data_IF_419285341147
#
_entry.id   IF_419285341147
#
_cell.length_a   1.000
_cell.length_b   1.000
_cell.length_c   1.000
_cell.angle_alpha   90.00
_cell.angle_beta   90.00
_cell.angle_gamma   90.00
#
_symmetry.space_group_name_H-M   'P 1'
#
loop_
_entity.id
_entity.type
_entity.pdbx_description
1 polymer ?
#
# COMPACT_ATOMS: atom_id res chain seq x y z
N UNK A 1 2.87 14.02 12.50
CA UNK A 1 2.19 13.84 10.75
C UNK A 1 3.07 14.50 9.77
N UNK A 2 2.99 13.68 9.00
CA UNK A 2 3.45 14.07 7.84
C UNK A 2 3.37 14.29 6.15
N UNK A 3 3.19 14.87 5.67
CA UNK A 3 3.12 15.52 4.37
C UNK A 3 3.90 14.35 3.73
N UNK A 4 2.44 13.73 2.52
CA UNK A 4 3.52 12.24 1.39
C UNK A 4 3.28 12.97 0.34
N UNK A 5 3.86 13.09 -0.47
CA UNK A 5 4.08 13.52 -2.11
C UNK A 5 4.58 12.37 -2.30
N UNK A 6 3.39 11.26 -3.18
CA UNK A 6 3.94 10.55 -4.01
C UNK A 6 3.40 10.65 -5.49
N UNK A 7 4.62 10.32 -6.14
CA UNK A 7 4.59 10.18 -7.53
C UNK A 7 4.79 8.84 -8.54
N UNK A 8 3.73 8.87 -8.72
CA UNK A 8 3.34 7.11 -9.59
C UNK A 8 3.04 7.53 -11.45
N UNK A 9 3.66 7.25 -12.01
CA UNK A 9 3.41 7.05 -13.84
C UNK A 9 3.40 8.94 -14.42
N UNK A 10 3.94 9.77 -13.90
CA UNK A 10 3.11 11.25 -13.56
C UNK A 10 2.37 11.31 -12.70
N UNK A 11 1.60 10.82 -12.61
CA UNK A 11 0.38 11.34 -11.51
C UNK A 11 1.03 11.91 -10.22
N UNK A 12 0.66 12.99 -9.62
CA UNK A 12 0.91 13.66 -8.09
C UNK A 12 -0.26 13.31 -6.91
N UNK A 13 0.03 12.27 -6.41
CA UNK A 13 -0.86 12.37 -5.06
C UNK A 13 -0.18 13.66 -3.70
N UNK A 14 -0.82 14.14 -3.45
CA UNK A 14 -0.40 14.65 -1.71
C UNK A 14 -1.80 14.30 -0.86
N UNK A 15 -1.15 13.49 0.03
CA UNK A 15 -1.43 12.82 1.23
C UNK A 15 -1.16 13.21 3.16
N UNK A 16 -2.08 13.35 3.83
CA UNK A 16 -0.97 13.72 4.97
C UNK A 16 -0.96 12.23 5.55
N UNK A 17 0.10 11.55 6.49
CA UNK A 17 -0.36 10.37 7.10
C UNK A 17 0.08 10.99 8.65
N UNK A 18 -0.03 9.80 9.42
CA UNK A 18 -0.01 10.20 11.02
C UNK A 18 1.38 10.04 10.94
N UNK A 19 2.03 8.37 10.23
CA UNK A 19 3.09 7.73 11.04
C UNK A 19 3.42 7.27 9.66
N UNK A 20 5.34 6.97 9.53
CA UNK A 20 5.99 6.35 8.22
C UNK A 20 6.81 5.19 9.17
N UNK A 21 6.55 3.80 8.91
CA UNK A 21 6.90 2.58 9.41
C UNK A 21 8.24 2.25 8.14
N UNK A 22 9.65 2.89 8.49
CA UNK A 22 10.93 1.68 7.94
C UNK A 22 10.97 0.17 8.16
N UNK A 23 10.55 -1.02 7.96
CA UNK A 23 11.04 -2.28 8.34
C UNK A 23 12.24 -2.41 7.80
N UNK A 24 13.39 -2.73 8.48
CA UNK A 24 14.55 -3.41 7.87
C UNK A 24 14.60 -5.14 8.01
N UNK A 25 15.50 -5.31 7.22
CA UNK A 25 16.03 -6.68 6.83
C UNK A 25 15.90 -7.37 8.74
N UNK A 26 14.81 -8.36 9.19
CA UNK A 26 15.15 -9.06 10.08
C UNK A 26 14.25 -8.45 11.30
N UNK A 27 13.79 -6.91 11.20
CA UNK A 27 12.91 -6.22 12.26
C UNK A 27 11.80 -7.33 11.85
N UNK A 28 10.75 -6.83 13.05
CA UNK A 28 9.24 -7.74 13.05
C UNK A 28 7.93 -7.01 12.33
N UNK A 29 8.61 -5.70 11.64
CA UNK A 29 7.94 -4.65 10.85
C UNK A 29 8.00 -5.55 9.12
N UNK A 30 8.74 -6.06 9.01
CA UNK A 30 9.80 -6.68 8.16
C UNK A 30 8.71 -7.79 7.73
N UNK A 31 9.14 -8.70 8.44
CA UNK A 31 8.43 -9.79 8.26
C UNK A 31 6.56 -9.65 8.08
N UNK A 32 5.86 -8.51 9.07
CA UNK A 32 4.45 -8.07 8.91
C UNK A 32 4.41 -8.02 7.04
N UNK A 33 4.97 -7.32 6.72
CA UNK A 33 5.19 -6.60 5.52
C UNK A 33 4.61 -7.71 4.72
N UNK A 34 5.91 -8.86 4.65
CA UNK A 34 5.69 -9.96 3.83
C UNK A 34 4.11 -11.10 4.02
N UNK A 35 4.18 -11.16 5.21
CA UNK A 35 2.76 -12.17 5.67
C UNK A 35 1.74 -11.54 5.29
N UNK A 36 1.93 -10.15 5.03
CA UNK A 36 0.16 -9.05 4.42
C UNK A 36 0.73 -9.68 2.90
N UNK A 37 1.69 -9.39 2.45
CA UNK A 37 1.65 -9.75 1.28
C UNK A 37 1.22 -11.15 0.63
N UNK A 38 1.90 -12.31 1.67
CA UNK A 38 1.20 -13.26 1.11
C UNK A 38 -0.43 -13.87 1.39
N UNK A 39 -0.46 -12.85 2.53
CA UNK A 39 -2.37 -13.29 2.47
C UNK A 39 -2.95 -12.83 1.73
N UNK A 40 -2.69 -11.42 0.80
CA UNK A 40 -3.22 -10.58 -0.47
C UNK A 40 -2.62 -12.00 -1.81
N UNK A 41 -2.19 -12.91 -1.49
CA UNK A 41 -1.77 -13.63 -2.50
C UNK A 41 -0.53 -12.35 -3.49
N UNK A 42 0.38 -12.04 -3.22
CA UNK A 42 1.35 -11.01 -3.74
C UNK A 42 2.38 -11.22 -3.30
N UNK A 43 3.36 -12.48 -4.88
CA UNK A 43 4.61 -12.97 -4.45
C UNK A 43 5.42 -11.60 -4.30
N UNK A 44 5.73 -10.47 -4.89
CA UNK A 44 6.87 -9.57 -4.98
C UNK A 44 6.46 -8.35 -5.49
N UNK A 45 5.68 -7.69 -3.80
CA UNK A 45 5.62 -6.18 -3.92
C UNK A 45 6.65 -5.39 -3.68
N UNK A 46 6.75 -4.37 -4.80
CA UNK A 46 7.41 -3.14 -4.98
C UNK A 46 6.61 -2.21 -3.99
N UNK A 47 5.14 -2.09 -3.99
CA UNK A 47 4.15 -1.42 -3.40
C UNK A 47 2.78 -1.73 -3.11
N UNK A 48 2.89 -2.12 -2.33
CA UNK A 48 1.07 -2.05 -1.65
C UNK A 48 0.05 -0.97 -0.80
N UNK A 49 -0.70 -0.79 -1.54
CA UNK A 49 -1.42 0.82 -1.50
C UNK A 49 -3.26 -0.14 -1.01
N UNK A 50 -3.61 0.51 -0.05
CA UNK A 50 -4.61 -0.06 0.84
C UNK A 50 -5.86 1.52 0.40
N UNK A 51 -6.34 1.32 -0.20
CA UNK A 51 -7.12 2.36 -0.73
C UNK A 51 -8.91 2.00 -0.13
N UNK A 52 -8.94 3.24 0.99
CA UNK A 52 -10.50 3.09 1.63
C UNK A 52 -11.31 3.19 0.70
N UNK A 53 -12.65 3.03 1.10
CA UNK A 53 -13.90 3.48 0.33
C UNK A 53 -13.81 4.66 -0.21
N UNK A 54 -14.52 5.13 -0.89
CA UNK A 54 -14.49 6.12 -1.49
C UNK A 54 -16.69 6.59 -1.63
N UNK A 55 -16.81 7.67 -1.22
CA UNK A 55 -18.08 8.14 -1.12
C UNK A 55 -18.40 9.15 -2.33
N UNK A 56 -20.08 9.18 -2.25
CA UNK A 56 -20.54 10.12 -2.87
C UNK A 56 -21.43 11.37 -2.42
N UNK A 57 -21.29 11.37 -0.86
CA UNK A 57 -21.54 11.82 0.03
C UNK A 57 -20.89 12.16 1.36
N UNK A 58 -20.89 13.27 1.69
CA UNK A 58 -20.20 13.60 3.06
C UNK A 58 -20.52 12.76 4.03
N UNK A 59 -21.65 12.12 4.59
CA UNK A 59 -22.06 11.66 5.96
C UNK A 59 -21.25 10.03 5.34
N UNK A 60 -20.54 9.44 3.88
CA UNK A 60 -20.03 8.17 3.81
C UNK A 60 -21.18 7.42 3.70
N UNK A 61 -22.25 7.47 3.09
CA UNK A 61 -23.58 6.44 3.26
C UNK A 61 -23.62 5.61 1.32
N UNK A 62 -23.50 6.52 1.24
CA UNK A 62 -23.44 5.81 -0.65
C UNK A 62 -21.96 5.38 -1.01
N UNK A 63 -21.45 4.66 -1.03
CA UNK A 63 -20.30 4.00 -1.67
C UNK A 63 -20.04 3.88 -3.04
N UNK A 64 -19.14 4.52 -3.60
CA UNK A 64 -18.96 4.85 -4.82
C UNK A 64 -18.09 3.86 -5.48
N UNK A 65 -17.02 3.53 -4.81
CA UNK A 65 -15.67 2.69 -4.55
C UNK A 65 -15.48 1.93 -3.66
N UNK A 66 -15.42 0.55 -3.60
CA UNK A 66 -15.42 -0.21 -2.26
C UNK A 66 -13.76 -0.21 -1.79
N UNK A 67 -13.58 -0.37 -0.57
CA UNK A 67 -12.31 -0.59 0.13
C UNK A 67 -11.52 -1.61 -1.23
N UNK A 68 -10.56 -1.33 -1.27
CA UNK A 68 -9.37 -2.47 -2.29
C UNK A 68 -7.89 -2.24 -2.12
N UNK A 69 -7.47 -3.35 -2.10
CA UNK A 69 -5.56 -3.00 -2.36
C UNK A 69 -5.14 -2.81 -3.76
N UNK A 70 -4.22 -1.94 -3.84
CA UNK A 70 -3.40 -2.02 -5.37
C UNK A 70 -1.86 -2.60 -4.88
N UNK A 71 -1.75 -3.40 -5.95
CA UNK A 71 -0.13 -3.47 -5.53
C UNK A 71 0.44 -4.03 -7.05
N UNK A 72 1.64 -3.16 -7.29
CA UNK A 72 2.78 -3.16 -8.38
C UNK A 72 4.02 -4.37 -7.65
N UNK A 73 3.71 -4.94 -8.64
CA UNK A 73 4.82 -6.33 -8.65
C UNK A 73 6.14 -6.16 -9.78
N UNK A 74 7.17 -6.70 -8.81
CA UNK A 74 8.61 -6.26 -9.57
C UNK A 74 8.50 -7.87 -10.67
N UNK A 75 8.95 -7.47 -12.51
CA UNK A 75 8.68 -8.21 -12.77
C UNK A 75 10.09 -9.40 -12.86
N UNK A 76 10.53 -10.45 -12.63
CA UNK A 76 11.95 -10.82 -13.33
C UNK A 76 12.32 -11.31 -11.56
N UNK A 77 11.76 -10.83 -10.10
CA UNK A 77 12.25 -11.10 -8.93
C UNK A 77 11.34 -12.06 -8.19
N UNK A 78 12.43 -13.26 -7.25
CA UNK A 78 11.70 -14.10 -6.79
C UNK A 78 11.66 -13.90 -5.53
N UNK A 79 10.96 -14.35 -4.45
CA UNK A 79 10.55 -13.88 -2.93
C UNK A 79 11.86 -14.63 -2.77
N UNK A 80 12.72 -15.35 -2.96
CA UNK A 80 13.77 -15.98 -2.45
C UNK A 80 15.09 -15.27 -2.53
N UNK A 81 14.79 -14.06 -3.20
CA UNK A 81 16.01 -13.02 -3.43
C UNK A 81 15.72 -12.14 -2.37
N UNK A 82 15.07 -12.11 -1.18
CA UNK A 82 14.40 -11.04 -0.23
C UNK A 82 15.13 -11.96 1.29
#
# INVERSE_FOLDING_TARGET
MFTVKQIIENATSLYETKEITIARIGSPQWKQAFDLANELGIETPDVIEFIPPSYSDEEMTQVIEEEHSLSVTREGVSTNDC
#
